data_IF_164327403305
#
_entry.id   IF_164327403305
#
_cell.length_a   1.000
_cell.length_b   1.000
_cell.length_c   1.000
_cell.angle_alpha   90.00
_cell.angle_beta   90.00
_cell.angle_gamma   90.00
#
_symmetry.space_group_name_H-M   'P 1'
#
loop_
_entity.id
_entity.type
_entity.pdbx_description
1 polymer ?
#
# COMPACT_ATOMS: atom_id res chain seq x y z
N UNK A 1 -19.66 -18.35 -15.04
CA UNK A 1 -18.52 -18.99 -15.09
C UNK A 1 -17.55 -18.01 -14.36
N UNK A 2 -16.97 -18.48 -13.38
CA UNK A 2 -16.32 -17.78 -12.39
C UNK A 2 -14.80 -17.78 -13.32
N UNK A 3 -14.80 -16.29 -13.90
CA UNK A 3 -13.11 -15.90 -13.84
C UNK A 3 -12.36 -15.31 -13.62
N UNK A 4 -11.69 -16.14 -12.75
CA UNK A 4 -10.47 -16.36 -12.31
C UNK A 4 -9.24 -15.31 -12.99
N UNK A 5 -9.63 -14.26 -12.73
CA UNK A 5 -8.39 -13.35 -13.42
C UNK A 5 -6.75 -13.19 -12.78
N UNK A 6 -5.83 -13.62 -13.53
CA UNK A 6 -4.83 -13.69 -12.79
C UNK A 6 -3.34 -12.63 -13.35
N UNK A 7 -3.01 -11.44 -12.64
CA UNK A 7 -2.27 -10.72 -13.51
C UNK A 7 -0.69 -10.83 -12.94
N UNK A 8 0.34 -11.26 -13.18
CA UNK A 8 1.78 -11.06 -13.19
C UNK A 8 2.68 -9.87 -14.02
N UNK A 9 2.90 -9.50 -13.41
CA UNK A 9 4.14 -8.10 -13.95
C UNK A 9 5.89 -7.55 -12.50
N UNK A 10 6.25 -7.88 -13.70
CA UNK A 10 7.78 -7.98 -13.43
C UNK A 10 8.60 -6.67 -13.78
N UNK A 11 9.11 -6.05 -13.58
CA UNK A 11 9.85 -4.52 -13.67
C UNK A 11 11.61 -4.55 -12.91
N UNK A 12 12.67 -4.24 -13.65
CA UNK A 12 13.94 -4.18 -13.32
C UNK A 12 13.96 -2.92 -12.40
N UNK A 13 14.51 -3.47 -11.50
CA UNK A 13 14.56 -1.79 -10.37
C UNK A 13 16.06 -2.31 -9.75
N UNK A 14 17.32 -0.84 -9.83
CA UNK A 14 18.28 -0.85 -9.43
C UNK A 14 18.23 -0.39 -8.45
N UNK A 15 18.10 -0.97 -7.13
CA UNK A 15 18.17 -0.88 -5.26
C UNK A 15 18.72 -2.38 -5.20
N UNK A 16 19.30 -2.30 -3.92
CA UNK A 16 19.16 -2.93 -2.89
C UNK A 16 17.99 -3.70 -2.48
N UNK A 17 17.75 -5.19 -2.51
CA UNK A 17 16.63 -5.75 -2.00
C UNK A 17 16.16 -5.32 -0.36
N UNK A 18 17.14 -5.00 0.40
CA UNK A 18 16.85 -4.54 1.81
C UNK A 18 15.42 -3.26 1.16
N UNK A 19 16.38 -2.60 0.59
CA UNK A 19 15.97 -0.49 0.29
C UNK A 19 14.16 -0.97 -0.57
N UNK A 20 14.21 -2.14 -1.36
CA UNK A 20 12.91 -2.36 -2.08
C UNK A 20 11.87 -3.46 -0.81
N UNK A 21 12.49 -3.61 0.02
CA UNK A 21 11.74 -4.03 1.40
C UNK A 21 11.51 -3.00 2.22
N UNK A 22 12.24 -2.15 2.60
CA UNK A 22 11.93 -0.97 3.09
C UNK A 22 10.76 -0.16 3.05
N UNK A 23 10.69 -0.23 1.63
CA UNK A 23 9.56 0.34 1.17
C UNK A 23 8.07 -0.02 0.93
N UNK A 24 8.01 -1.19 0.58
CA UNK A 24 7.22 -2.12 1.13
C UNK A 24 6.19 -2.33 2.27
N UNK A 25 7.15 -2.49 3.22
CA UNK A 25 6.92 -2.59 4.60
C UNK A 25 6.92 -0.96 5.51
N UNK A 26 6.98 0.32 4.88
CA UNK A 26 6.99 1.14 5.58
C UNK A 26 5.95 1.98 5.41
N UNK A 27 4.52 2.39 6.44
CA UNK A 27 3.59 2.84 6.08
C UNK A 27 3.62 4.03 5.89
N UNK A 28 4.57 5.18 5.80
CA UNK A 28 4.69 6.28 5.23
C UNK A 28 5.30 6.49 3.78
N UNK A 29 6.15 5.30 3.04
CA UNK A 29 6.75 5.29 2.55
C UNK A 29 6.07 4.61 1.13
N UNK A 30 5.67 3.82 1.67
CA UNK A 30 4.23 3.13 0.70
C UNK A 30 3.53 4.17 0.09
N UNK A 31 2.99 4.95 0.26
CA UNK A 31 1.68 6.17 0.14
C UNK A 31 2.50 6.78 -1.22
N UNK A 32 3.72 7.17 -1.46
CA UNK A 32 4.23 7.68 -2.38
C UNK A 32 3.90 6.59 -3.77
N UNK A 33 3.73 5.17 -3.31
CA UNK A 33 3.22 4.43 -4.49
C UNK A 33 1.91 4.14 -4.78
N UNK A 34 1.34 3.72 -3.65
CA UNK A 34 -0.25 3.44 -3.81
C UNK A 34 -0.86 4.54 -3.69
N UNK A 35 -0.65 5.53 -4.44
CA UNK A 35 -1.71 7.01 -4.96
C UNK A 35 -2.01 7.52 -3.29
N UNK A 36 -1.40 7.67 -2.64
CA UNK A 36 -1.51 8.51 -1.40
C UNK A 36 -2.19 8.02 -0.19
N UNK A 37 -2.62 6.31 -0.38
CA UNK A 37 -3.52 5.75 0.76
C UNK A 37 -2.85 5.25 1.74
N UNK A 38 -3.28 5.73 2.88
CA UNK A 38 -2.92 5.27 4.28
C UNK A 38 -2.73 4.00 4.43
N UNK A 39 -1.92 3.33 5.04
CA UNK A 39 -1.52 1.51 5.12
C UNK A 39 -1.61 1.49 6.73
N UNK A 40 -1.78 0.91 7.18
CA UNK A 40 -2.10 0.78 8.74
C UNK A 40 -2.06 -0.62 9.07
N UNK A 41 -0.80 -1.10 9.73
CA UNK A 41 -0.21 -2.44 10.24
C UNK A 41 0.37 -2.77 10.67
N UNK A 42 0.93 -3.57 11.74
CA UNK A 42 1.98 -4.36 12.76
C UNK A 42 3.39 -4.82 12.16
N UNK A 43 3.19 -5.08 10.87
CA UNK A 43 4.01 -5.87 9.83
C UNK A 43 4.28 -7.38 10.72
N UNK A 44 3.14 -8.08 11.55
CA UNK A 44 3.26 -9.61 12.09
C UNK A 44 2.10 -10.18 11.41
N UNK A 45 3.36 -11.76 11.15
CA UNK A 45 2.40 -12.47 11.22
C UNK A 45 0.50 -12.84 11.34
N UNK A 46 -0.19 -13.04 10.17
CA UNK A 46 -1.61 -13.24 10.84
C UNK A 46 -2.30 -12.32 11.07
N UNK A 47 -1.33 -10.75 11.43
CA UNK A 47 -2.46 -9.38 11.30
C UNK A 47 -2.84 -8.92 9.83
N UNK A 48 -3.74 -8.43 10.61
CA UNK A 48 -4.38 -7.63 9.42
C UNK A 48 -4.06 -6.51 8.55
N UNK A 49 -3.86 -5.77 7.31
CA UNK A 49 -3.07 -5.00 6.79
C UNK A 49 -4.54 -3.63 6.03
N UNK A 50 -4.55 -2.72 6.54
CA UNK A 50 -5.69 -1.99 6.13
C UNK A 50 -5.43 -1.23 5.28
N UNK A 51 -6.03 -0.87 4.10
CA UNK A 51 -5.82 0.34 3.45
C UNK A 51 -6.75 0.81 3.28
N UNK A 52 -6.46 2.71 3.60
CA UNK A 52 -7.45 3.43 4.01
C UNK A 52 -7.15 4.42 3.07
N UNK A 53 -7.80 4.60 2.11
CA UNK A 53 -8.27 5.66 0.92
C UNK A 53 -8.75 7.18 1.91
N UNK A 54 -8.01 8.20 1.80
CA UNK A 54 -7.88 9.23 2.69
C UNK A 54 -8.69 9.68 1.24
N UNK A 55 -9.82 9.34 0.11
CA UNK A 55 -10.73 10.54 -0.75
C UNK A 55 -11.65 11.32 0.48
N UNK A 56 -11.38 12.23 0.43
CA UNK A 56 -12.61 13.21 1.15
C UNK A 56 -13.59 12.83 2.04
N UNK A 57 -12.79 12.66 3.24
CA UNK A 57 -13.62 12.80 4.85
C UNK A 57 -13.46 13.51 5.34
N UNK A 58 -12.15 14.93 5.20
CA UNK A 58 -11.19 15.50 6.30
C UNK A 58 -12.25 17.01 5.54
N UNK A 59 -12.90 17.19 4.55
CA UNK A 59 -13.37 18.04 3.95
C UNK A 59 -14.93 18.47 4.50
N UNK A 60 -15.79 17.66 5.24
CA UNK A 60 -16.82 17.85 5.51
C UNK A 60 -17.18 18.44 7.25
N UNK A 61 -16.05 18.94 7.63
CA UNK A 61 -16.36 19.31 9.30
C UNK A 61 -15.66 20.87 9.61
N UNK A 62 -15.75 21.31 8.37
CA UNK A 62 -15.78 22.77 8.77
C UNK A 62 -17.26 23.47 8.94
N UNK A 63 -18.18 23.37 8.97
CA UNK A 63 -19.46 23.96 8.84
C UNK A 63 -20.11 24.47 10.26
#
# INVERSE_FOLDING_TARGET
MRQDLFVSKSIVIHASAFKVWTVLTNSELIKEFLYGTETATTWEQGKNIYFLNISHILMSNNR
#
